data_IF_989429777377
#
_entry.id   IF_989429777377
#
_cell.length_a   1.000
_cell.length_b   1.000
_cell.length_c   1.000
_cell.angle_alpha   90.00
_cell.angle_beta   90.00
_cell.angle_gamma   90.00
#
_symmetry.space_group_name_H-M   'P 1'
#
loop_
_entity.id
_entity.type
_entity.pdbx_description
1 polymer ?
#
# COMPACT_ATOMS: atom_id res chain seq x y z
N UNK A 1 51.46 39.39 -39.36
CA UNK A 1 51.02 38.15 -40.19
C UNK A 1 51.68 36.92 -39.49
N UNK A 2 50.99 35.87 -40.23
CA UNK A 2 51.31 34.25 -39.42
C UNK A 2 50.26 33.94 -38.03
N UNK A 3 48.43 33.65 -38.13
CA UNK A 3 48.32 32.14 -38.54
C UNK A 3 48.17 31.15 -37.62
N UNK A 4 47.32 30.90 -36.53
CA UNK A 4 46.50 30.16 -36.86
C UNK A 4 46.23 29.03 -35.98
N UNK A 5 46.32 28.97 -34.44
CA UNK A 5 46.09 27.68 -34.30
C UNK A 5 44.87 26.98 -34.19
N UNK A 6 44.41 26.08 -35.08
CA UNK A 6 43.12 25.40 -34.72
C UNK A 6 43.28 24.04 -33.89
N UNK A 7 43.23 23.80 -32.83
CA UNK A 7 43.22 22.28 -32.00
C UNK A 7 41.58 22.00 -32.36
N UNK A 8 41.68 20.91 -32.83
CA UNK A 8 40.36 19.82 -33.34
C UNK A 8 39.92 19.42 -31.59
N UNK A 9 38.37 19.06 -31.25
CA UNK A 9 38.25 18.70 -29.91
C UNK A 9 38.37 16.74 -30.47
N UNK A 10 39.30 16.25 -29.64
CA UNK A 10 39.72 14.64 -30.10
C UNK A 10 38.46 14.07 -29.81
N UNK A 11 37.54 13.52 -30.75
CA UNK A 11 37.03 12.14 -30.68
C UNK A 11 37.53 11.27 -29.76
N UNK A 12 36.52 11.13 -28.43
CA UNK A 12 36.86 9.55 -27.70
C UNK A 12 36.33 8.87 -28.35
N UNK A 13 37.23 7.66 -28.67
CA UNK A 13 36.90 6.53 -29.39
C UNK A 13 36.59 5.70 -28.13
N UNK A 14 35.43 5.35 -27.79
CA UNK A 14 34.31 4.62 -27.54
C UNK A 14 34.85 2.93 -28.00
N UNK A 15 35.93 2.65 -27.71
CA UNK A 15 36.89 1.37 -27.79
C UNK A 15 35.82 0.25 -26.92
N UNK A 16 35.10 0.08 -27.03
CA UNK A 16 34.50 -1.30 -26.42
C UNK A 16 35.01 -2.69 -26.89
N UNK A 17 35.79 -2.40 -26.00
CA UNK A 17 36.96 -4.04 -26.21
C UNK A 17 35.37 -5.23 -26.63
N UNK A 18 36.49 -6.05 -27.43
CA UNK A 18 35.47 -7.28 -27.87
C UNK A 18 34.90 -8.16 -26.97
N UNK A 19 35.82 -8.27 -26.01
CA UNK A 19 35.62 -8.78 -24.38
C UNK A 19 33.93 -8.37 -23.87
N UNK A 20 34.07 -6.74 -23.66
CA UNK A 20 33.31 -6.13 -23.06
C UNK A 20 31.56 -6.30 -24.20
N UNK A 21 31.79 -6.38 -25.67
CA UNK A 21 31.30 -6.49 -25.97
C UNK A 21 30.09 -8.32 -26.18
N UNK A 22 30.65 -9.27 -26.05
CA UNK A 22 30.90 -10.39 -25.89
C UNK A 22 30.17 -10.66 -24.72
N UNK A 23 30.68 -10.10 -23.25
CA UNK A 23 29.83 -9.73 -22.13
C UNK A 23 28.34 -9.19 -22.14
N UNK A 24 28.66 -8.22 -22.59
CA UNK A 24 26.86 -7.59 -22.86
C UNK A 24 26.07 -8.01 -23.73
N UNK A 25 26.53 -8.76 -24.61
CA UNK A 25 25.90 -9.90 -25.78
C UNK A 25 25.11 -11.35 -24.32
N UNK A 26 25.98 -11.94 -23.69
CA UNK A 26 25.65 -12.79 -23.13
C UNK A 26 24.86 -12.35 -21.33
N UNK A 27 25.30 -11.37 -21.24
CA UNK A 27 24.06 -10.74 -20.22
C UNK A 27 22.80 -10.18 -20.61
N UNK A 28 22.99 -10.02 -21.62
CA UNK A 28 21.01 -10.12 -22.86
C UNK A 28 20.47 -10.86 -22.58
N UNK A 29 21.16 -12.53 -23.31
CA UNK A 29 20.28 -12.99 -23.33
C UNK A 29 19.99 -13.62 -22.23
N UNK A 30 21.32 -13.65 -21.20
CA UNK A 30 20.24 -14.05 -20.05
C UNK A 30 19.30 -13.37 -19.47
N UNK A 31 19.53 -12.24 -19.51
CA UNK A 31 17.73 -11.31 -19.01
C UNK A 31 16.70 -11.72 -19.62
N UNK A 32 16.87 -11.72 -21.28
CA UNK A 32 15.46 -12.06 -22.00
C UNK A 32 14.80 -13.58 -21.45
N UNK A 33 15.96 -14.32 -20.89
CA UNK A 33 15.67 -16.12 -20.41
C UNK A 33 14.99 -15.58 -19.49
N UNK A 34 15.47 -14.41 -18.06
CA UNK A 34 14.86 -14.27 -16.95
C UNK A 34 12.95 -13.83 -17.33
N UNK A 35 13.27 -13.08 -18.16
CA UNK A 35 11.69 -12.03 -18.65
C UNK A 35 10.93 -13.25 -18.83
N UNK A 36 11.30 -14.15 -19.87
CA UNK A 36 10.52 -15.51 -20.54
C UNK A 36 10.26 -16.35 -18.95
N UNK A 37 11.32 -16.82 -17.94
CA UNK A 37 10.82 -17.23 -16.70
C UNK A 37 9.76 -16.56 -16.07
N UNK A 38 9.97 -15.02 -15.51
CA UNK A 38 8.56 -14.30 -15.47
C UNK A 38 7.41 -14.46 -15.83
N UNK A 39 7.03 -14.41 -16.90
CA UNK A 39 6.60 -14.28 -17.90
C UNK A 39 5.30 -15.35 -17.46
N UNK A 40 5.83 -16.88 -17.64
CA UNK A 40 5.75 -17.94 -17.35
C UNK A 40 5.01 -18.07 -15.70
N UNK A 41 5.80 -17.50 -14.62
CA UNK A 41 5.73 -17.21 -13.43
C UNK A 41 4.40 -16.54 -13.42
N UNK A 42 4.06 -15.40 -13.75
CA UNK A 42 2.53 -14.44 -14.19
C UNK A 42 1.77 -15.52 -14.48
N UNK A 43 1.62 -16.31 -15.90
CA UNK A 43 0.89 -17.06 -16.57
C UNK A 43 0.40 -18.16 -15.28
N UNK A 44 1.26 -18.93 -14.54
CA UNK A 44 0.76 -19.99 -14.27
C UNK A 44 -0.14 -19.42 -12.46
N UNK A 45 0.30 -18.31 -12.31
CA UNK A 45 -0.36 -17.63 -10.91
C UNK A 45 -2.31 -17.13 -11.43
N UNK A 46 -1.89 -16.90 -12.82
CA UNK A 46 -3.13 -16.82 -13.27
C UNK A 46 -4.02 -17.78 -13.45
N UNK A 47 -3.37 -18.89 -14.18
CA UNK A 47 -4.36 -20.41 -14.09
C UNK A 47 -4.68 -20.32 -12.42
N UNK A 48 -3.60 -20.81 -11.59
CA UNK A 48 -3.40 -21.03 -10.27
C UNK A 48 -4.83 -20.20 -9.51
N UNK A 49 -5.51 -18.84 -10.21
CA UNK A 49 -6.21 -17.77 -9.37
C UNK A 49 -7.15 -18.49 -10.43
N UNK A 50 -7.38 -18.67 -11.37
CA UNK A 50 -8.77 -19.41 -12.36
C UNK A 50 -9.60 -20.29 -11.53
N UNK A 51 -8.44 -21.52 -10.63
CA UNK A 51 -8.95 -22.76 -10.19
C UNK A 51 -9.21 -22.66 -9.09
N UNK A 52 -8.68 -21.59 -8.11
CA UNK A 52 -9.12 -21.25 -6.66
C UNK A 52 -11.03 -20.69 -6.99
N UNK A 53 -10.83 -19.65 -7.95
CA UNK A 53 -12.39 -18.89 -8.36
C UNK A 53 -13.54 -20.87 -8.59
N UNK A 54 -12.52 -21.91 -9.23
CA UNK A 54 -13.43 -23.23 -9.22
C UNK A 54 -13.98 -23.73 -8.39
N UNK A 55 -12.95 -23.74 -7.52
CA UNK A 55 -12.56 -24.26 -5.92
C UNK A 55 -13.66 -23.30 -4.60
N UNK A 56 -14.00 -22.31 -5.12
CA UNK A 56 -14.78 -21.63 -4.90
C UNK A 56 -16.15 -21.30 -5.08
N UNK A 57 -16.67 -21.49 -6.33
CA UNK A 57 -18.05 -21.92 -6.95
C UNK A 57 -18.66 -23.10 -6.23
N UNK A 58 -17.42 -24.19 -5.90
CA UNK A 58 -17.80 -25.32 -5.14
C UNK A 58 -18.17 -25.56 -3.65
N UNK A 59 -17.52 -24.56 -2.99
CA UNK A 59 -17.27 -24.06 -1.71
C UNK A 59 -18.60 -23.58 -1.50
N UNK A 60 -19.21 -22.54 -2.14
CA UNK A 60 -20.62 -21.45 -1.91
C UNK A 60 -21.75 -23.03 -2.04
N UNK A 61 -21.69 -24.20 -2.32
CA UNK A 61 -22.57 -24.58 -1.91
C UNK A 61 -22.53 -26.14 -0.84
N UNK A 62 -21.13 -25.71 -0.50
CA UNK A 62 -20.65 -27.06 0.99
C UNK A 62 -20.99 -25.87 2.19
N UNK A 63 -20.89 -25.99 3.62
CA UNK A 63 -20.74 -25.34 4.92
C UNK A 63 -19.08 -25.20 5.31
N UNK A 64 -18.35 -25.79 4.26
CA UNK A 64 -16.49 -25.42 4.65
C UNK A 64 -16.29 -23.97 5.10
N UNK A 65 -15.51 -24.04 5.61
CA UNK A 65 -14.60 -22.91 6.41
C UNK A 65 -13.51 -22.62 4.88
N UNK A 66 -13.49 -21.07 4.88
CA UNK A 66 -12.67 -20.60 3.41
C UNK A 66 -11.17 -20.91 4.04
N UNK A 67 -11.11 -20.83 5.03
CA UNK A 67 -9.50 -21.05 5.62
C UNK A 67 -8.95 -22.71 6.11
N UNK A 68 -8.41 -23.24 5.82
CA UNK A 68 -7.99 -24.36 6.22
C UNK A 68 -6.57 -24.80 6.58
N UNK A 69 -6.52 -24.54 7.95
CA UNK A 69 -4.89 -24.50 8.71
C UNK A 69 -4.16 -25.41 8.28
N UNK A 70 -4.77 -26.83 8.28
CA UNK A 70 -4.44 -28.26 8.03
C UNK A 70 -3.53 -28.05 7.16
N UNK A 71 -4.41 -28.03 6.03
CA UNK A 71 -4.50 -27.84 4.32
C UNK A 71 -3.37 -26.95 3.74
N UNK A 72 -3.24 -25.65 4.51
CA UNK A 72 -2.32 -25.09 4.33
C UNK A 72 -0.62 -25.38 5.20
N UNK A 73 -0.76 -25.90 6.17
CA UNK A 73 0.57 -26.62 6.65
C UNK A 73 0.66 -27.34 5.60
N UNK A 74 0.35 -28.26 5.29
CA UNK A 74 0.77 -29.60 4.51
C UNK A 74 1.28 -28.90 3.44
N UNK A 75 0.40 -28.07 2.23
CA UNK A 75 0.77 -27.21 1.62
C UNK A 75 2.16 -26.93 1.58
N UNK A 76 2.59 -26.21 2.74
CA UNK A 76 3.84 -25.29 3.20
C UNK A 76 4.56 -26.46 3.61
N UNK A 77 4.75 -27.23 4.10
CA UNK A 77 5.35 -28.67 4.46
C UNK A 77 6.08 -29.06 2.81
N UNK A 78 5.22 -28.86 1.74
CA UNK A 78 5.27 -29.90 0.60
C UNK A 78 6.06 -28.94 -0.18
N UNK A 79 5.96 -27.40 -0.13
CA UNK A 79 6.73 -26.25 -0.60
C UNK A 79 8.16 -26.50 -0.36
N UNK A 80 8.20 -26.53 1.17
CA UNK A 80 9.86 -26.82 1.79
C UNK A 80 10.81 -28.01 0.92
N UNK A 81 10.11 -28.81 1.02
CA UNK A 81 10.37 -30.02 0.30
C UNK A 81 10.73 -30.04 -1.44
N UNK A 82 10.03 -29.38 -1.89
CA UNK A 82 10.22 -28.79 -3.12
C UNK A 82 11.43 -28.12 -3.62
N UNK A 83 11.18 -27.02 -2.75
CA UNK A 83 12.29 -25.65 -2.91
C UNK A 83 13.73 -26.85 -2.64
N UNK A 84 13.77 -27.40 -1.74
CA UNK A 84 15.26 -28.29 -1.49
C UNK A 84 15.60 -28.89 -2.37
N UNK A 85 14.85 -29.95 -3.48
CA UNK A 85 15.11 -30.74 -4.34
C UNK A 85 15.41 -29.79 -5.62
N UNK A 86 14.92 -28.40 -5.47
CA UNK A 86 15.16 -27.70 -6.52
C UNK A 86 16.35 -26.46 -6.59
N UNK A 87 17.15 -26.75 -5.44
CA UNK A 87 18.62 -26.19 -5.08
C UNK A 87 17.70 -24.73 -4.91
N UNK A 88 16.80 -24.11 -4.35
CA UNK A 88 16.33 -22.89 -3.96
C UNK A 88 16.05 -22.60 -2.55
N UNK A 89 16.15 -21.04 -1.99
CA UNK A 89 16.27 -21.01 -0.71
C UNK A 89 14.61 -21.76 -0.04
N UNK A 90 14.24 -22.28 0.85
CA UNK A 90 13.04 -23.21 1.44
C UNK A 90 12.47 -22.20 2.18
N UNK A 91 12.96 -20.97 2.83
CA UNK A 91 12.58 -19.88 3.61
C UNK A 91 11.99 -18.95 2.79
N UNK A 92 12.84 -18.40 2.01
CA UNK A 92 12.31 -17.10 0.62
C UNK A 92 11.03 -18.08 -0.14
N UNK A 93 10.89 -19.57 -0.51
CA UNK A 93 9.93 -20.02 -1.23
C UNK A 93 8.77 -20.62 -0.30
N UNK A 94 8.61 -20.35 1.08
CA UNK A 94 8.00 -20.71 1.86
C UNK A 94 7.08 -19.21 1.98
N UNK A 95 8.04 -17.83 2.02
CA UNK A 95 7.16 -16.54 2.38
C UNK A 95 6.32 -16.16 1.35
N UNK A 96 7.25 -16.50 0.19
CA UNK A 96 6.20 -16.67 -1.42
C UNK A 96 4.83 -16.85 -0.96
N UNK A 97 4.52 -18.26 -0.79
CA UNK A 97 3.74 -19.04 -1.29
C UNK A 97 2.76 -19.02 -0.13
N UNK A 98 3.00 -18.25 1.44
CA UNK A 98 2.20 -17.78 2.41
C UNK A 98 1.62 -16.37 1.68
N UNK A 99 2.33 -16.39 0.70
CA UNK A 99 1.52 -14.52 0.51
C UNK A 99 0.43 -15.09 -0.51
N UNK A 100 1.13 -15.95 -1.36
CA UNK A 100 -0.13 -16.39 -2.44
C UNK A 100 -1.36 -17.33 -1.88
N UNK A 101 -1.14 -17.71 -0.38
CA UNK A 101 -2.16 -18.54 0.03
C UNK A 101 -2.80 -17.00 0.60
N UNK A 102 -2.19 -16.15 1.10
CA UNK A 102 -2.91 -15.71 2.09
C UNK A 102 -4.21 -14.67 0.90
N UNK A 103 -3.75 -14.28 0.15
CA UNK A 103 -4.11 -13.58 -0.89
C UNK A 103 -5.36 -14.59 -1.97
N UNK A 104 -5.18 -15.78 -1.96
CA UNK A 104 -6.56 -16.82 -2.25
C UNK A 104 -7.73 -16.83 -1.00
N UNK A 105 -7.02 -16.69 0.34
CA UNK A 105 -7.80 -17.00 1.26
C UNK A 105 -8.61 -15.13 1.11
N UNK A 106 -8.41 -14.24 0.91
CA UNK A 106 -8.62 -12.69 1.22
C UNK A 106 -9.94 -12.68 -0.38
N UNK A 107 -9.09 -13.40 -0.88
CA UNK A 107 -10.36 -13.52 -2.73
C UNK A 107 -11.47 -13.98 -2.07
N UNK A 108 -11.13 -15.13 -1.65
CA UNK A 108 -12.47 -16.19 -1.18
C UNK A 108 -13.02 -15.55 0.01
N UNK A 109 -13.08 -14.90 0.80
CA UNK A 109 -13.94 -14.48 1.57
C UNK A 109 -14.10 -13.07 1.34
N UNK A 110 -14.14 -12.43 0.41
CA UNK A 110 -14.44 -11.07 0.26
C UNK A 110 -15.47 -11.78 -0.96
N UNK A 111 -15.42 -12.77 -2.07
CA UNK A 111 -16.27 -13.35 -2.96
C UNK A 111 -17.46 -13.87 -2.45
N UNK A 112 -17.23 -14.29 -0.98
CA UNK A 112 -17.83 -15.12 0.16
C UNK A 112 -19.14 -13.42 0.56
N UNK A 113 -18.31 -12.72 1.27
CA UNK A 113 -19.00 -11.59 1.50
C UNK A 113 -19.88 -10.64 0.69
N UNK A 114 -19.62 -10.83 -0.48
CA UNK A 114 -20.50 -10.13 -1.60
C UNK A 114 -21.65 -11.29 -2.08
N UNK A 115 -21.42 -12.22 -2.21
CA UNK A 115 -22.43 -13.42 -2.66
C UNK A 115 -23.48 -12.80 -1.15
N UNK A 116 -23.27 -12.96 0.20
CA UNK A 116 -24.16 -12.51 1.33
C UNK A 116 -24.77 -11.31 1.35
N UNK A 117 -24.27 -10.57 0.78
CA UNK A 117 -24.55 -9.02 0.50
C UNK A 117 -25.15 -8.86 -0.89
N UNK A 118 -25.24 -9.82 -1.84
CA UNK A 118 -26.05 -9.53 -3.07
C UNK A 118 -24.81 -8.45 -4.09
N UNK A 119 -23.70 -7.98 -3.77
CA UNK A 119 -23.20 -7.51 -4.51
C UNK A 119 -22.20 -7.82 -5.61
N UNK A 120 -22.23 -9.22 -5.70
CA UNK A 120 -21.49 -10.37 -6.80
C UNK A 120 -21.43 -9.36 -8.81
N UNK A 121 -22.66 -8.65 -8.84
CA UNK A 121 -22.46 -8.05 -9.91
C UNK A 121 -21.58 -6.81 -9.89
N UNK A 122 -21.79 -5.96 -9.11
CA UNK A 122 -21.67 -4.59 -8.64
C UNK A 122 -20.10 -5.00 -9.13
N UNK A 123 -19.32 -4.05 -10.51
CA UNK A 123 -17.94 -3.87 -10.82
C UNK A 123 -17.35 -2.50 -10.42
N UNK A 124 -18.09 -1.44 -9.72
CA UNK A 124 -17.50 -0.31 -9.80
C UNK A 124 -17.87 0.01 -8.09
N UNK A 125 -16.85 0.65 -7.42
CA UNK A 125 -16.90 1.20 -5.82
C UNK A 125 -16.23 2.86 -5.96
N UNK A 126 -17.51 3.46 -5.25
CA UNK A 126 -16.41 5.10 -4.85
C UNK A 126 -16.44 4.56 -3.57
N UNK A 127 -14.83 5.32 -3.25
CA UNK A 127 -14.65 5.37 -1.72
C UNK A 127 -14.55 6.76 -0.86
N UNK A 128 -15.51 7.51 -0.47
CA UNK A 128 -14.72 8.90 0.49
C UNK A 128 -13.82 8.31 1.15
N UNK A 129 -12.85 9.13 1.11
CA UNK A 129 -11.35 9.28 2.63
C UNK A 129 -10.91 10.80 2.68
N UNK A 130 -10.59 10.87 3.79
CA UNK A 130 -9.26 12.40 3.81
C UNK A 130 -8.53 11.98 2.98
N UNK A 131 -7.79 13.19 2.54
CA UNK A 131 -6.52 13.55 2.11
C UNK A 131 -6.91 14.24 0.00
N UNK A 132 -5.32 13.67 -0.33
CA UNK A 132 -5.51 13.84 -1.34
C UNK A 132 -5.07 12.75 -2.21
N UNK A 133 -4.68 12.10 -3.83
CA UNK A 133 -4.24 10.82 -4.25
C UNK A 133 -2.75 10.56 -3.58
N UNK A 134 -2.63 9.50 -3.39
CA UNK A 134 -1.10 9.02 -3.10
C UNK A 134 -1.32 8.97 -1.71
N UNK A 135 -1.83 9.78 -0.99
CA UNK A 135 -2.35 9.54 0.81
C UNK A 135 -2.54 7.89 1.36
N UNK A 136 -1.96 8.36 2.57
CA UNK A 136 -1.79 6.61 3.27
C UNK A 136 -3.39 6.48 3.23
N UNK A 137 -4.52 6.93 2.85
CA UNK A 137 -6.02 6.71 2.61
C UNK A 137 -6.50 6.11 2.17
N UNK A 138 -5.82 6.70 0.42
CA UNK A 138 -5.68 6.06 -0.75
C UNK A 138 -5.35 5.29 -1.02
N UNK A 139 -3.87 4.97 -0.34
CA UNK A 139 -3.18 3.79 -0.45
C UNK A 139 -4.31 2.33 -0.08
N UNK A 140 -4.83 2.87 1.21
CA UNK A 140 -5.53 1.65 1.97
C UNK A 140 -7.12 1.63 0.93
N UNK A 141 -7.72 2.08 0.58
CA UNK A 141 -8.58 2.40 -0.62
C UNK A 141 -8.13 1.18 -1.59
N UNK A 142 -7.18 1.33 -2.28
CA UNK A 142 -6.77 0.83 -3.48
C UNK A 142 -6.16 -0.72 -3.01
N UNK A 143 -5.62 -0.86 -1.66
CA UNK A 143 -5.65 -1.92 -1.37
C UNK A 143 -6.83 -2.93 -1.01
N UNK A 144 -7.90 -2.63 -0.01
CA UNK A 144 -8.75 -2.92 -0.05
C UNK A 144 -9.76 -3.66 -1.29
N UNK A 145 -9.91 -2.60 -2.31
CA UNK A 145 -10.36 -2.60 -3.52
C UNK A 145 -10.24 -3.42 -4.68
N UNK A 146 -9.27 -2.70 -4.92
CA UNK A 146 -8.58 -3.05 -6.64
C UNK A 146 -8.80 -4.70 -7.09
N UNK A 147 -8.57 -5.49 -5.74
CA UNK A 147 -8.73 -6.84 -6.32
C UNK A 147 -10.19 -7.55 -6.75
N UNK A 148 -11.21 -6.91 -6.22
CA UNK A 148 -12.54 -6.76 -5.71
C UNK A 148 -13.53 -6.24 -6.70
N UNK A 149 -13.58 -5.33 -7.15
CA UNK A 149 -14.20 -4.06 -8.20
C UNK A 149 -12.82 -3.85 -9.21
N UNK A 150 -13.71 -4.03 -10.61
CA UNK A 150 -12.86 -3.15 -11.35
C UNK A 150 -12.77 -1.90 -11.77
N UNK A 151 -13.54 -1.16 -11.33
CA UNK A 151 -13.29 0.45 -11.53
C UNK A 151 -13.04 0.81 -9.78
N UNK A 152 -12.40 1.22 -8.92
CA UNK A 152 -12.31 1.87 -7.73
C UNK A 152 -11.59 3.16 -8.28
N UNK A 153 -13.19 3.89 -7.69
CA UNK A 153 -13.46 5.72 -7.75
C UNK A 153 -12.77 6.49 -6.47
N UNK A 154 -11.70 7.13 -6.17
CA UNK A 154 -11.54 7.71 -4.92
C UNK A 154 -11.60 8.98 -5.05
N UNK A 155 -12.50 9.84 -4.06
CA UNK A 155 -12.58 10.99 -3.95
C UNK A 155 -11.98 11.75 -2.68
N UNK A 156 -11.19 12.16 -2.47
CA UNK A 156 -10.76 12.80 -0.92
C UNK A 156 -11.16 14.44 -0.79
N UNK A 157 -11.10 14.35 0.54
CA UNK A 157 -11.86 15.35 1.20
C UNK A 157 -11.14 15.92 1.80
N UNK A 158 -10.51 17.06 2.57
CA UNK A 158 -10.59 17.93 3.60
C UNK A 158 -10.29 17.21 4.74
N UNK A 159 -11.83 17.07 5.36
CA UNK A 159 -11.73 16.39 6.55
C UNK A 159 -12.14 14.97 6.63
N UNK A 160 -11.84 13.80 7.85
CA UNK A 160 -12.49 13.26 7.80
C UNK A 160 -14.27 12.81 8.14
N UNK A 161 -14.87 14.29 8.72
CA UNK A 161 -16.76 14.51 8.19
C UNK A 161 -17.18 14.55 7.18
N UNK A 162 -16.00 15.53 6.33
CA UNK A 162 -16.70 15.77 5.00
C UNK A 162 -17.07 13.99 4.34
N UNK A 163 -15.84 13.44 4.22
CA UNK A 163 -15.54 12.25 3.80
C UNK A 163 -16.56 10.88 4.17
N UNK A 164 -17.52 11.67 5.56
CA UNK A 164 -18.61 10.44 5.98
C UNK A 164 -19.77 11.18 5.42
N UNK A 165 -19.73 12.17 5.68
CA UNK A 165 -20.80 12.91 4.97
C UNK A 165 -21.12 12.40 3.58
N UNK A 166 -19.95 12.54 2.49
CA UNK A 166 -20.21 12.03 1.34
C UNK A 166 -21.04 10.47 0.91
N UNK A 167 -20.21 9.73 1.96
CA UNK A 167 -21.38 8.55 1.90
C UNK A 167 -22.15 8.85 2.12
N UNK A 168 -22.94 9.21 3.44
CA UNK A 168 -24.40 9.26 3.95
C UNK A 168 -24.80 9.90 2.73
N UNK A 169 -24.58 11.00 2.16
CA UNK A 169 -25.72 11.69 1.32
C UNK A 169 -25.40 10.61 0.09
N UNK A 170 -24.85 9.92 -0.03
CA UNK A 170 -24.85 8.72 -1.24
C UNK A 170 -23.66 9.32 -2.62
N UNK A 171 -22.97 10.27 -2.31
CA UNK A 171 -21.75 10.46 -3.66
C UNK A 171 -20.47 9.58 -3.52
N UNK A 172 -20.56 8.57 -2.23
CA UNK A 172 -19.62 7.78 -2.06
C UNK A 172 -20.35 6.74 -1.66
N UNK A 173 -20.38 5.66 -1.90
CA UNK A 173 -20.77 3.89 -1.50
C UNK A 173 -20.09 3.61 0.08
N UNK A 174 -19.34 3.88 0.37
CA UNK A 174 -18.39 3.78 1.38
C UNK A 174 -17.39 4.97 1.65
N UNK A 175 -16.89 4.95 3.07
CA UNK A 175 -15.83 5.80 3.46
C UNK A 175 -14.68 5.33 4.37
N UNK A 176 -13.13 5.81 4.35
CA UNK A 176 -12.38 5.14 4.66
C UNK A 176 -11.79 6.21 5.74
N UNK A 177 -12.53 6.19 7.10
CA UNK A 177 -11.24 6.65 8.79
C UNK A 177 -10.17 5.95 9.31
N UNK A 178 -8.85 6.49 9.19
CA UNK A 178 -8.07 5.78 10.00
C UNK A 178 -8.61 6.11 11.50
N UNK A 179 -8.55 4.90 12.29
CA UNK A 179 -8.54 5.09 14.06
C UNK A 179 -7.63 4.97 14.61
N UNK A 180 -6.45 4.53 14.31
CA UNK A 180 -5.21 4.24 15.35
C UNK A 180 -3.95 4.02 14.61
N UNK A 181 -3.13 4.86 15.14
CA UNK A 181 -1.79 5.04 14.53
C UNK A 181 -1.08 4.82 15.67
N UNK A 182 0.10 3.91 15.61
CA UNK A 182 1.21 3.34 16.44
C UNK A 182 1.82 4.54 17.06
N UNK A 183 2.16 5.77 16.46
CA UNK A 183 2.98 6.59 17.32
C UNK A 183 1.89 7.63 17.42
N UNK A 184 0.69 8.09 16.95
CA UNK A 184 -0.04 9.17 17.45
C UNK A 184 -1.25 8.71 18.14
N UNK A 185 -1.48 7.49 18.64
CA UNK A 185 -2.63 6.80 18.89
C UNK A 185 -3.85 6.98 18.54
N UNK A 186 -4.81 6.57 19.67
CA UNK A 186 -6.22 6.61 18.77
C UNK A 186 -6.15 7.87 18.17
N UNK A 187 -7.45 7.81 16.77
CA UNK A 187 -7.53 9.48 15.97
C UNK A 187 -9.48 9.41 16.30
N UNK A 188 -8.82 10.36 17.67
CA UNK A 188 -10.58 11.02 18.25
C UNK A 188 -11.90 10.99 17.26
N UNK A 189 -11.42 12.36 16.43
CA UNK A 189 -12.65 12.83 15.13
C UNK A 189 -12.75 11.61 14.50
N UNK A 190 -12.21 10.42 14.49
CA UNK A 190 -12.85 9.49 13.69
C UNK A 190 -13.71 8.75 14.61
N UNK A 191 -13.63 8.20 15.90
CA UNK A 191 -14.39 8.01 17.01
C UNK A 191 -15.62 8.49 17.27
N UNK A 192 -15.40 9.80 17.30
CA UNK A 192 -16.78 10.84 17.37
C UNK A 192 -17.64 10.73 16.06
N UNK A 193 -17.21 10.55 15.07
CA UNK A 193 -17.82 10.20 13.92
C UNK A 193 -18.68 8.64 13.63
N UNK A 194 -17.92 7.88 14.07
CA UNK A 194 -18.72 6.63 14.71
C UNK A 194 -19.65 6.35 15.36
N UNK A 195 -19.31 7.54 16.30
CA UNK A 195 -20.32 7.51 18.01
C UNK A 195 -21.63 8.30 17.44
N UNK A 196 -21.33 9.36 16.67
CA UNK A 196 -22.45 10.05 16.06
C UNK A 196 -23.48 9.83 15.14
N UNK A 197 -22.73 9.15 13.92
CA UNK A 197 -23.86 8.68 13.03
C UNK A 197 -23.52 7.20 12.60
N UNK A 198 -24.63 7.05 12.70
CA UNK A 198 -25.02 5.50 12.36
C UNK A 198 -24.54 5.07 11.33
N UNK A 199 -23.08 4.51 11.58
CA UNK A 199 -22.21 4.36 10.36
C UNK A 199 -21.69 2.64 10.40
N UNK A 200 -21.58 1.50 9.99
CA UNK A 200 -21.29 0.59 9.91
C UNK A 200 -19.89 0.26 9.27
N UNK A 201 -18.87 -0.10 10.71
CA UNK A 201 -17.93 -0.98 10.36
C UNK A 201 -17.77 -2.22 9.19
N UNK A 202 -17.03 -2.06 7.88
CA UNK A 202 -17.92 -3.29 7.03
C UNK A 202 -16.50 -3.77 6.34
N UNK A 203 -15.34 -3.35 7.31
CA UNK A 203 -14.07 -3.93 6.81
C UNK A 203 -12.73 -3.13 7.67
N UNK A 204 -11.63 -3.68 7.53
CA UNK A 204 -10.58 -2.74 8.32
C UNK A 204 -9.38 -3.22 7.38
N UNK A 205 -8.31 -2.31 7.17
CA UNK A 205 -6.55 -2.82 6.26
C UNK A 205 -5.87 -1.72 7.71
N UNK A 206 -4.70 -3.08 7.36
CA UNK A 206 -3.66 -2.41 8.10
C UNK A 206 -2.48 -1.88 7.62
N UNK A 207 -2.16 -0.72 7.26
CA UNK A 207 -0.91 -0.32 6.62
C UNK A 207 0.33 0.09 7.33
N UNK A 208 1.59 -0.19 7.35
CA UNK A 208 2.90 0.47 7.29
C UNK A 208 2.60 2.03 6.74
N UNK A 209 3.00 2.64 7.84
CA UNK A 209 3.72 4.17 7.44
C UNK A 209 4.94 3.85 7.00
N UNK A 210 5.35 4.15 5.90
CA UNK A 210 7.04 4.04 5.18
C UNK A 210 7.00 5.52 4.89
N UNK A 211 7.38 6.60 5.51
CA UNK A 211 8.06 7.63 4.99
C UNK A 211 8.81 7.73 4.21
N UNK A 212 9.04 8.01 2.69
CA UNK A 212 10.20 7.75 1.81
C UNK A 212 10.31 9.43 1.79
N UNK A 213 12.02 9.30 1.42
CA UNK A 213 12.42 11.07 1.22
C UNK A 213 12.50 11.08 -0.70
N UNK A 214 11.69 11.54 -1.62
CA UNK A 214 11.56 11.54 -2.75
C UNK A 214 11.76 12.62 -3.67
N UNK A 215 12.03 12.63 -4.81
CA UNK A 215 12.20 13.61 -5.74
C UNK A 215 12.36 13.33 -7.25
N UNK A 216 12.43 14.47 -8.28
CA UNK A 216 11.95 13.94 -9.21
C UNK A 216 13.24 13.47 -9.95
N UNK A 217 14.39 13.87 -9.83
CA UNK A 217 15.67 13.14 -10.00
C UNK A 217 16.73 12.09 -8.81
N UNK A 218 17.33 11.59 -9.08
CA UNK A 218 17.98 10.72 -8.42
C UNK A 218 19.09 11.51 -8.09
N UNK A 219 18.97 12.45 -7.00
CA UNK A 219 19.64 14.28 -6.67
C UNK A 219 20.41 13.63 -5.01
N UNK A 220 21.92 13.40 -5.04
CA UNK A 220 22.38 13.35 -4.15
C UNK A 220 22.08 14.36 -3.12
N UNK A 221 22.15 13.83 -1.34
CA UNK A 221 21.11 14.46 -0.11
C UNK A 221 21.74 16.05 -0.55
N UNK A 222 23.27 15.81 -0.78
CA UNK A 222 24.03 17.49 -0.58
C UNK A 222 23.42 18.42 -1.13
N UNK A 223 22.71 17.82 -2.35
CA UNK A 223 22.55 18.99 -3.14
C UNK A 223 21.01 19.67 -2.69
N UNK A 224 20.44 18.87 -1.84
CA UNK A 224 18.98 18.88 -1.71
C UNK A 224 19.03 20.75 -0.80
N UNK A 225 18.51 21.19 -1.32
CA UNK A 225 18.09 22.43 -0.40
C UNK A 225 16.90 23.00 -0.10
N UNK A 226 15.52 22.12 -0.19
CA UNK A 226 14.30 22.42 0.27
C UNK A 226 13.75 20.95 0.23
N UNK A 227 12.82 20.54 1.23
CA UNK A 227 12.09 19.01 1.77
C UNK A 227 10.89 19.82 1.86
N UNK A 228 9.78 19.16 1.59
CA UNK A 228 8.41 19.64 1.86
C UNK A 228 7.85 18.59 2.71
N UNK A 229 6.70 18.41 3.43
CA UNK A 229 5.66 17.35 4.14
C UNK A 229 4.98 17.82 4.85
N UNK A 230 3.89 16.92 5.26
CA UNK A 230 3.24 17.03 6.58
C UNK A 230 3.41 17.46 7.99
N UNK A 231 3.47 18.26 8.41
CA UNK A 231 4.46 18.82 9.81
C UNK A 231 4.31 17.62 10.95
N UNK A 232 3.34 16.61 10.96
CA UNK A 232 3.46 15.20 11.47
C UNK A 232 4.44 14.17 10.81
N UNK A 233 5.01 14.13 9.59
CA UNK A 233 5.50 13.44 8.95
C UNK A 233 6.97 13.91 9.65
N UNK A 234 7.02 15.19 9.24
CA UNK A 234 8.13 16.37 9.03
C UNK A 234 8.72 15.76 10.76
N UNK A 235 7.87 15.63 11.67
CA UNK A 235 8.23 15.68 13.05
C UNK A 235 8.96 14.13 13.65
N UNK A 236 8.16 13.29 12.54
CA UNK A 236 9.19 11.88 12.44
C UNK A 236 9.69 11.56 12.09
N UNK A 237 10.01 12.24 10.92
CA UNK A 237 11.29 12.03 10.06
C UNK A 237 13.11 13.07 10.80
N UNK A 238 12.71 13.77 12.03
CA UNK A 238 13.52 14.76 12.52
C UNK A 238 14.61 14.67 13.01
N UNK A 239 14.80 13.12 13.29
CA UNK A 239 16.60 12.65 13.46
C UNK A 239 17.46 12.18 12.14
N UNK A 240 16.38 11.86 11.15
CA UNK A 240 17.13 11.92 9.50
C UNK A 240 17.43 13.33 9.09
N UNK A 241 16.03 14.47 9.23
CA UNK A 241 16.48 15.86 9.10
C UNK A 241 17.17 16.61 9.56
N UNK A 242 17.47 16.37 10.27
CA UNK A 242 18.84 17.08 11.53
C UNK A 242 20.24 16.61 10.83
N UNK A 243 20.33 15.75 10.07
CA UNK A 243 21.35 15.02 9.39
C UNK A 243 21.52 16.38 8.59
N UNK A 244 20.59 16.79 7.66
CA UNK A 244 20.79 17.75 6.04
C UNK A 244 20.74 19.48 7.04
N UNK A 245 21.87 19.72 7.04
CA UNK A 245 22.37 21.01 7.22
C UNK A 245 22.07 22.23 6.47
N UNK A 246 21.94 21.73 5.25
CA UNK A 246 22.16 22.66 4.22
C UNK A 246 20.70 22.55 3.47
N UNK A 247 19.84 22.35 4.03
CA UNK A 247 18.33 22.01 3.53
C UNK A 247 17.51 22.54 4.63
N UNK A 248 16.52 23.49 3.57
CA UNK A 248 15.08 24.04 4.75
C UNK A 248 14.06 23.00 4.57
N UNK A 249 13.56 22.87 5.75
CA UNK A 249 12.13 22.22 5.91
C UNK A 249 11.20 22.83 6.02
N UNK A 250 10.25 23.14 5.13
CA UNK A 250 9.10 23.67 5.01
C UNK A 250 7.60 22.88 5.17
N UNK A 251 7.32 22.89 5.78
CA UNK A 251 5.78 22.35 6.33
C UNK A 251 4.60 22.57 5.17
N UNK A 252 3.73 21.44 5.26
CA UNK A 252 3.11 21.83 3.64
C UNK A 252 1.93 21.16 4.36
N UNK A 253 0.53 21.19 3.73
CA UNK A 253 -0.78 20.91 3.92
C UNK A 253 -0.89 19.41 4.07
N UNK A 254 -0.31 18.55 2.90
CA UNK A 254 -0.32 16.93 2.95
C UNK A 254 0.98 16.58 2.43
N UNK A 255 1.12 15.51 3.35
CA UNK A 255 2.52 14.15 2.61
C UNK A 255 2.19 14.01 1.14
N UNK A 256 1.36 13.45 0.30
CA UNK A 256 1.02 13.57 -0.62
C UNK A 256 0.59 14.94 -1.97
N UNK A 257 0.27 15.91 -1.17
CA UNK A 257 0.23 16.94 -1.90
C UNK A 257 1.74 17.15 -2.30
N UNK A 258 2.73 17.44 -0.88
CA UNK A 258 3.87 17.78 -1.06
C UNK A 258 4.68 16.73 -2.22
N UNK A 259 4.90 15.56 -2.22
CA UNK A 259 4.97 14.90 -3.62
C UNK A 259 4.41 15.44 -4.48
N UNK A 260 3.41 15.47 -4.93
CA UNK A 260 3.05 16.14 -5.89
C UNK A 260 3.20 17.44 -6.65
N UNK A 261 4.03 18.68 -5.55
CA UNK A 261 4.05 19.78 -5.67
C UNK A 261 5.52 19.81 -6.05
N UNK A 262 6.37 18.89 -5.91
CA UNK A 262 7.97 18.06 -6.38
C UNK A 262 7.44 17.71 -7.73
N UNK A 263 6.59 16.87 -7.92
CA UNK A 263 6.94 16.25 -9.38
C UNK A 263 6.12 17.33 -10.85
N UNK A 264 5.40 18.35 -9.97
CA UNK A 264 4.75 19.80 -11.06
C UNK A 264 6.08 20.98 -11.09
N UNK A 265 7.12 20.67 -9.68
CA UNK A 265 7.91 21.64 -9.73
C UNK A 265 9.35 21.17 -10.96
N UNK A 266 9.27 19.92 -11.09
CA UNK A 266 10.59 19.57 -11.88
C UNK A 266 12.21 20.44 -10.89
N UNK A 267 12.15 20.45 -10.36
CA UNK A 267 13.38 21.07 -9.03
C UNK A 267 13.55 19.98 -8.69
N UNK A 268 15.33 19.34 -9.21
CA UNK A 268 16.40 18.48 -8.35
C UNK A 268 16.98 18.47 -7.12
N UNK A 269 16.81 20.33 -7.00
CA UNK A 269 17.10 20.70 -5.72
C UNK A 269 16.19 20.59 -4.33
N UNK A 270 14.81 20.00 -5.07
CA UNK A 270 13.82 19.91 -4.05
C UNK A 270 13.37 18.31 -3.77
N UNK A 271 12.88 18.05 -2.54
CA UNK A 271 12.46 16.68 -2.20
C UNK A 271 11.22 16.98 -1.21
N UNK A 272 10.80 15.93 -1.27
CA UNK A 272 9.50 15.54 -0.35
C UNK A 272 9.15 14.76 0.49
N UNK A 273 8.73 14.15 1.69
CA UNK A 273 8.74 13.19 2.05
C UNK A 273 7.26 13.07 2.32
N UNK A 274 6.88 11.87 1.54
CA UNK A 274 5.73 10.48 1.46
C UNK A 274 5.44 9.41 1.76
N UNK A 275 4.55 9.15 1.20
CA UNK A 275 4.61 7.03 0.95
C UNK A 275 5.07 6.65 0.18
N UNK A 276 5.72 5.75 0.02
CA UNK A 276 6.59 4.85 -1.68
C UNK A 276 5.71 5.24 -1.85
N UNK A 277 4.21 4.78 -1.86
CA UNK A 277 3.38 5.06 -2.82
C UNK A 277 2.70 5.84 -3.70
N UNK A 278 3.01 7.07 -2.79
CA UNK A 278 2.59 8.59 -3.72
C UNK A 278 4.29 8.67 -4.42
N UNK A 279 5.35 7.88 -4.47
CA UNK A 279 6.63 8.10 -4.85
C UNK A 279 6.06 7.23 -6.61
N UNK A 280 5.70 5.95 -6.71
CA UNK A 280 5.28 5.28 -7.70
C UNK A 280 4.17 6.09 -8.41
N UNK A 281 3.30 7.12 -7.92
CA UNK A 281 1.99 7.25 -8.36
C UNK A 281 2.84 8.70 -9.31
N UNK A 282 3.83 9.15 -8.66
CA UNK A 282 4.07 10.59 -9.23
C UNK A 282 5.02 10.64 -9.96
N UNK A 283 5.48 9.18 -10.13
CA UNK A 283 7.03 8.87 -10.99
C UNK A 283 8.08 9.51 -10.30
N UNK A 284 8.27 9.51 -8.97
CA UNK A 284 9.53 10.35 -8.22
C UNK A 284 10.46 9.17 -7.74
N UNK A 285 11.36 9.56 -7.71
CA UNK A 285 12.73 8.93 -7.42
C UNK A 285 12.64 9.02 -5.52
N UNK A 286 13.09 7.94 -5.63
CA UNK A 286 13.30 7.85 -3.65
C UNK A 286 14.31 7.55 -3.31
N UNK A 287 14.56 8.68 -3.03
CA UNK A 287 16.39 9.34 -2.44
C UNK A 287 16.68 8.33 -0.96
N UNK A 288 15.74 7.98 -0.35
CA UNK A 288 15.96 7.17 1.31
C UNK A 288 14.69 7.02 1.47
N UNK A 289 14.67 5.41 2.31
CA UNK A 289 13.36 4.95 3.15
C UNK A 289 13.36 4.65 4.19
N UNK A 290 12.45 4.32 5.21
CA UNK A 290 12.37 4.08 6.37
C UNK A 290 12.73 5.17 7.42
N UNK A 291 12.22 6.70 6.71
CA UNK A 291 12.85 7.86 7.50
C UNK A 291 12.33 8.18 8.78
N UNK A 292 11.48 7.09 9.13
CA UNK A 292 10.23 7.61 10.45
C UNK A 292 11.49 7.30 11.76
N UNK A 293 11.75 8.06 12.93
CA UNK A 293 12.29 8.19 14.05
C UNK A 293 12.14 6.52 14.86
N UNK A 294 10.68 5.95 14.68
CA UNK A 294 10.64 4.68 14.87
C UNK A 294 10.23 3.79 13.66
N UNK A 295 10.50 2.67 14.25
CA UNK A 295 10.54 1.65 12.91
C UNK A 295 9.31 0.99 13.50
N UNK A 296 8.30 0.24 12.77
CA UNK A 296 7.04 -0.27 12.77
C UNK A 296 5.66 0.57 13.06
N UNK A 297 5.95 1.91 12.62
CA UNK A 297 5.07 2.77 12.50
C UNK A 297 3.59 1.96 11.66
N UNK A 298 2.39 1.97 12.08
CA UNK A 298 0.83 1.36 11.46
C UNK A 298 -0.24 2.22 11.72
N UNK A 299 -0.85 2.65 10.53
CA UNK A 299 -2.04 2.91 10.74
C UNK A 299 -3.17 1.67 10.27
N UNK A 300 -4.17 1.53 11.36
CA UNK A 300 -5.28 0.90 11.17
C UNK A 300 -6.30 1.67 10.80
N UNK A 301 -6.96 1.50 9.52
CA UNK A 301 -8.24 2.20 8.77
C UNK A 301 -9.22 1.21 8.69
N UNK A 302 -10.36 1.80 9.16
CA UNK A 302 -11.65 0.89 8.91
C UNK A 302 -12.88 1.73 7.81
N UNK A 303 -12.81 0.18 7.45
CA UNK A 303 -14.02 0.96 5.83
C UNK A 303 -15.30 1.17 6.92
N UNK A 304 -16.53 2.43 6.43
CA UNK A 304 -17.29 2.69 7.16
C UNK A 304 -18.99 2.81 5.71
N UNK A 305 -19.94 2.52 6.16
CA UNK A 305 -21.31 2.09 5.37
C UNK A 305 -21.99 2.55 5.87
N UNK A 306 -22.98 3.03 5.27
CA UNK A 306 -24.47 3.40 5.49
C UNK A 306 -25.23 2.48 6.06
N UNK A 307 -25.32 1.06 5.73
CA UNK A 307 -25.90 0.03 5.78
C UNK A 307 -24.48 -1.17 6.14
N UNK A 308 -25.61 -1.82 7.50
CA UNK A 308 -24.60 -2.95 7.92
C UNK A 308 -24.30 -3.75 6.84
N UNK A 309 -22.74 -4.81 6.77
CA UNK A 309 -23.02 -5.70 6.35
C UNK A 309 -23.18 -7.24 6.76
N UNK A 310 -23.88 -8.00 6.08
CA UNK A 310 -23.99 -9.50 6.75
C UNK A 310 -22.54 -10.73 6.82
N UNK A 311 -22.26 -10.76 8.22
CA UNK A 311 -21.04 -11.48 8.07
C UNK A 311 -20.95 -12.87 7.76
N UNK A 312 -21.04 -13.69 6.82
CA UNK A 312 -20.80 -15.24 6.72
C UNK A 312 -20.04 -15.77 7.79
N UNK A 313 -20.81 -16.96 8.60
CA UNK A 313 -20.06 -17.15 10.07
C UNK A 313 -18.82 -18.18 9.58
N UNK A 314 -18.70 -18.52 8.12
CA UNK A 314 -17.54 -19.23 7.65
C UNK A 314 -16.27 -18.46 7.34
N UNK A 315 -16.63 -17.02 7.87
CA UNK A 315 -15.45 -15.89 7.87
C UNK A 315 -14.96 -15.51 9.53
N UNK A 316 -13.56 -15.81 9.62
CA UNK A 316 -13.44 -15.17 10.98
C UNK A 316 -13.78 -13.50 10.83
N UNK A 317 -14.45 -13.01 11.80
CA UNK A 317 -14.97 -12.15 12.19
C UNK A 317 -14.28 -11.10 13.35
N UNK A 318 -14.37 -9.46 13.39
CA UNK A 318 -14.34 -8.34 14.20
C UNK A 318 -15.82 -7.75 15.04
N UNK A 319 -15.95 -7.21 15.86
CA UNK A 319 -16.83 -6.83 16.60
C UNK A 319 -16.57 -5.72 16.71
N UNK A 320 -16.61 -4.54 16.36
CA UNK A 320 -16.36 -3.35 17.27
C UNK A 320 -17.35 -3.10 17.78
N UNK A 321 -17.51 -2.36 19.49
CA UNK A 321 -18.67 -2.10 20.26
C UNK A 321 -18.23 -0.75 20.55
N UNK A 322 -19.27 0.64 20.99
CA UNK A 322 -18.70 1.60 21.43
C UNK A 322 -19.51 1.45 22.96
N UNK A 323 -19.10 1.49 24.28
CA UNK A 323 -19.58 1.31 25.33
C UNK A 323 -19.39 2.54 25.89
N UNK A 324 -20.75 3.47 26.73
CA UNK A 324 -20.75 4.27 27.34
C UNK A 324 -20.58 4.29 29.05
N UNK A 325 -19.87 4.29 30.19
CA UNK A 325 -20.77 3.72 31.36
C UNK A 325 -20.29 5.19 32.19
N UNK A 326 -20.75 4.86 33.69
CA UNK A 326 -21.07 5.95 34.64
C UNK A 326 -19.18 6.42 35.38
N UNK A 327 -18.98 7.19 35.18
CA UNK A 327 -17.54 7.78 35.82
C UNK A 327 -17.52 7.05 37.28
N UNK A 328 -17.54 6.29 37.89
CA UNK A 328 -17.64 5.09 39.21
C UNK A 328 -16.54 4.25 39.20
N UNK A 329 -15.81 3.99 40.81
CA UNK A 329 -15.30 2.55 40.45
C UNK A 329 -15.48 1.39 40.63
N UNK A 330 -15.38 0.87 39.44
CA UNK A 330 -15.90 -0.50 38.94
C UNK A 330 -16.53 -0.09 38.00
N UNK A 331 -16.77 0.56 37.22
CA UNK A 331 -17.87 0.44 35.91
C UNK A 331 -17.73 -0.16 35.24
N UNK A 332 -16.01 0.51 34.35
CA UNK A 332 -15.96 -0.67 33.11
C UNK A 332 -16.18 -2.36 33.55
N UNK A 333 -15.29 -2.50 34.79
CA UNK A 333 -15.32 -3.78 34.91
C UNK A 333 -16.90 -4.43 34.93
N UNK A 334 -17.88 -4.20 35.13
CA UNK A 334 -19.27 -3.94 35.16
C UNK A 334 -19.78 -4.26 33.47
N UNK A 335 -19.02 -3.66 32.57
CA UNK A 335 -19.16 -3.60 31.31
C UNK A 335 -18.80 -5.15 30.69
N UNK A 336 -17.31 -5.52 30.83
CA UNK A 336 -16.33 -6.39 30.30
C UNK A 336 -17.04 -7.84 30.87
#
# INVERSE_FOLDING_TARGET
MSEKEKKSPGKKSTDTSPDDAEVTRSLSRYREQIDQLDEQLIRTLAERHKVVREVFSNKLSESAFIRDARREETLLRKVREMAMDAGIDPYFTEQLFRDIIYQSVRFQSHSLLDHSNNKLEVRTITVAYQGTRGAYSHQAAMRHFSERYDDVRCIGFKTFEQAAMAMVEGEADVAILPIENTTAGSINDSYDLLADKDLHVTGEEVLKVNHCLMACEPTPLEELRRIRSHPQALSQCSRFLAKLTNCEIQPYTDTAMAAQKIMEEGDPTQAAIASSYAAELYDLHILAKDLANQPGNYTRFVIVSREPMVCDPRIPTKTSLLLATVHEKGALLQCL
#
